data_IF_606953551117
#
_entry.id   IF_606953551117
#
_cell.length_a   1.000
_cell.length_b   1.000
_cell.length_c   1.000
_cell.angle_alpha   90.00
_cell.angle_beta   90.00
_cell.angle_gamma   90.00
#
_symmetry.space_group_name_H-M   'P 1'
#
loop_
_entity.id
_entity.type
_entity.pdbx_description
1 polymer ?
#
# COMPACT_ATOMS: atom_id res chain seq x y z
N UNK A 1 5.40 21.28 29.15
CA UNK A 1 6.25 20.48 28.46
C UNK A 1 5.43 20.16 27.52
N UNK A 2 5.09 20.16 26.20
CA UNK A 2 3.71 19.31 25.36
C UNK A 2 4.79 18.29 24.37
N UNK A 3 4.75 16.83 24.73
CA UNK A 3 5.35 16.06 24.17
C UNK A 3 4.65 16.07 22.34
N UNK A 4 5.35 15.63 21.41
CA UNK A 4 4.83 15.38 20.12
C UNK A 4 5.44 14.76 19.82
N UNK A 5 4.32 13.53 19.00
CA UNK A 5 4.26 12.05 18.81
C UNK A 5 3.95 11.77 17.15
N UNK A 6 4.24 11.03 16.85
CA UNK A 6 3.65 10.69 15.24
C UNK A 6 2.76 9.93 15.14
N UNK A 7 1.68 9.44 14.47
CA UNK A 7 0.15 9.09 14.59
C UNK A 7 0.43 8.01 13.44
N UNK A 8 -0.05 6.89 13.84
CA UNK A 8 -0.14 6.07 12.55
C UNK A 8 -1.69 5.90 12.16
N UNK A 9 -1.81 5.73 11.14
CA UNK A 9 -3.41 5.19 10.75
C UNK A 9 -3.50 3.96 9.88
N UNK A 10 -3.80 2.76 10.64
CA UNK A 10 -4.24 1.26 9.95
C UNK A 10 -5.55 1.70 8.70
N UNK A 11 -5.02 0.50 7.68
CA UNK A 11 -5.74 0.65 6.57
C UNK A 11 -6.03 -0.92 6.18
N UNK A 12 -7.37 -2.05 6.33
CA UNK A 12 -7.37 -3.02 6.12
C UNK A 12 -8.36 -3.17 4.69
N UNK A 13 -7.61 -4.00 4.02
CA UNK A 13 -8.57 -3.81 2.53
C UNK A 13 -8.47 -5.57 2.36
N UNK A 14 -9.66 -5.92 1.53
CA UNK A 14 -9.45 -7.65 0.71
C UNK A 14 -9.61 -7.19 -0.71
N UNK A 15 -8.89 -8.31 -0.98
CA UNK A 15 -9.13 -8.66 -2.81
C UNK A 15 -9.88 -9.59 -2.66
N UNK A 16 -11.46 -9.69 -4.21
CA UNK A 16 -12.42 -10.31 -4.38
C UNK A 16 -11.80 -10.49 -5.38
N UNK A 17 -11.42 -11.83 -5.84
CA UNK A 17 -11.69 -12.64 -7.13
C UNK A 17 -12.74 -13.25 -7.51
N UNK A 18 -13.09 -12.57 -8.81
CA UNK A 18 -14.60 -12.80 -9.32
C UNK A 18 -14.16 -14.77 -9.66
N UNK A 19 -13.29 -15.14 -9.98
CA UNK A 19 -13.02 -16.45 -10.37
C UNK A 19 -12.40 -17.17 -9.65
N UNK A 20 -12.90 -18.62 -8.81
CA UNK A 20 -12.58 -19.22 -7.77
C UNK A 20 -11.57 -20.02 -7.83
N UNK A 21 -10.33 -19.58 -8.46
CA UNK A 21 -9.15 -19.89 -8.84
C UNK A 21 -7.99 -19.53 -7.58
N UNK A 22 -8.04 -20.40 -6.25
CA UNK A 22 -7.42 -20.62 -5.58
C UNK A 22 -5.80 -20.03 -6.38
N UNK A 23 -5.27 -21.03 -6.83
CA UNK A 23 -3.94 -20.57 -7.64
C UNK A 23 -3.38 -19.30 -7.44
N UNK A 24 -4.03 -18.39 -7.79
CA UNK A 24 -3.98 -16.96 -7.73
C UNK A 24 -3.43 -15.94 -6.79
N UNK A 25 -4.46 -16.70 -5.58
CA UNK A 25 -4.37 -16.40 -4.41
C UNK A 25 -2.63 -16.78 -3.48
N UNK A 26 -2.60 -18.17 -4.00
CA UNK A 26 -1.12 -18.42 -3.94
C UNK A 26 -0.05 -17.94 -3.74
N UNK A 27 0.12 -17.25 -5.05
CA UNK A 27 1.01 -16.49 -5.60
C UNK A 27 0.81 -15.25 -5.18
N UNK A 28 0.44 -14.54 -4.64
CA UNK A 28 0.10 -13.04 -4.19
C UNK A 28 1.31 -12.84 -2.84
N UNK A 29 2.34 -12.21 -3.52
CA UNK A 29 3.38 -11.92 -2.16
C UNK A 29 2.88 -10.57 -1.67
N UNK A 30 3.82 -10.21 -0.49
CA UNK A 30 3.22 -8.46 -0.16
C UNK A 30 4.19 -7.69 -0.52
N UNK A 31 4.73 -8.68 -1.43
CA UNK A 31 5.86 -7.45 -2.13
C UNK A 31 5.46 -7.19 -3.73
N UNK A 32 4.39 -7.57 -3.78
CA UNK A 32 3.52 -7.89 -5.21
C UNK A 32 2.41 -6.33 -4.68
N UNK A 33 2.12 -6.65 -3.72
CA UNK A 33 1.02 -5.42 -3.29
C UNK A 33 1.92 -4.11 -3.13
N UNK A 34 2.92 -4.38 -2.27
CA UNK A 34 3.35 -2.73 -2.06
C UNK A 34 4.38 -2.73 -2.80
N UNK A 35 4.78 -2.93 -4.18
CA UNK A 35 4.64 -2.42 -5.75
C UNK A 35 3.63 -2.17 -6.58
N UNK A 36 2.82 -2.46 -6.43
CA UNK A 36 1.75 -1.52 -6.98
C UNK A 36 1.44 -0.93 -6.42
N UNK A 37 0.87 -0.83 -5.22
CA UNK A 37 0.35 0.78 -4.24
C UNK A 37 1.14 1.59 -4.83
N UNK A 38 2.58 1.34 -4.29
CA UNK A 38 4.00 2.50 -5.04
C UNK A 38 3.65 2.79 -6.56
N UNK A 39 3.04 1.86 -7.38
CA UNK A 39 3.08 2.61 -8.80
C UNK A 39 1.94 3.15 -8.44
N UNK A 40 1.14 2.92 -8.16
CA UNK A 40 -0.50 3.54 -8.47
C UNK A 40 -0.45 4.68 -7.99
N UNK A 41 0.60 5.12 -6.87
CA UNK A 41 0.83 6.67 -6.04
C UNK A 41 1.48 7.38 -7.55
N UNK A 42 2.12 6.44 -7.39
CA UNK A 42 3.37 7.35 -8.44
C UNK A 42 2.87 7.82 -9.75
N UNK A 43 2.12 6.48 -10.51
CA UNK A 43 0.75 7.27 -11.43
C UNK A 43 -0.22 8.41 -11.46
N UNK A 44 -0.41 7.96 -10.43
CA UNK A 44 -1.87 9.26 -10.11
C UNK A 44 -1.44 10.83 -9.63
N UNK A 45 -0.50 10.88 -8.94
CA UNK A 45 0.13 11.66 -7.89
C UNK A 45 1.31 12.17 -7.91
N UNK A 46 1.88 11.27 -9.15
CA UNK A 46 3.52 11.92 -9.23
C UNK A 46 4.69 12.05 -8.20
N UNK A 47 5.61 12.59 -8.36
CA UNK A 47 6.92 12.29 -7.52
C UNK A 47 6.41 12.91 -5.71
N UNK A 48 5.49 13.85 -6.14
CA UNK A 48 4.87 15.10 -4.47
C UNK A 48 4.02 13.80 -4.08
N UNK A 49 3.25 12.78 -5.05
CA UNK A 49 2.55 11.77 -3.95
C UNK A 49 3.46 10.53 -3.24
N UNK A 50 4.50 10.31 -3.95
CA UNK A 50 5.45 9.20 -3.71
C UNK A 50 6.32 9.78 -2.79
N UNK A 51 6.57 11.03 -2.32
CA UNK A 51 7.50 11.46 -1.49
C UNK A 51 6.54 11.56 -0.07
N UNK A 52 5.15 12.11 -0.65
CA UNK A 52 4.36 12.06 0.97
C UNK A 52 4.29 10.91 1.93
N UNK A 53 4.30 9.84 0.98
CA UNK A 53 4.09 8.37 1.67
C UNK A 53 5.15 7.88 1.93
N UNK A 54 6.58 8.15 1.36
CA UNK A 54 7.93 7.25 1.53
C UNK A 54 8.37 7.06 3.14
N UNK A 55 7.68 7.97 3.74
CA UNK A 55 8.26 7.66 5.28
C UNK A 55 7.14 6.79 6.03
N UNK A 56 5.66 6.34 5.97
CA UNK A 56 4.94 6.32 5.99
C UNK A 56 4.41 4.11 5.44
N UNK A 57 5.20 4.36 4.15
CA UNK A 57 5.13 3.25 3.21
C UNK A 57 6.03 2.66 3.12
N UNK A 58 7.17 3.03 3.61
CA UNK A 58 8.52 2.51 3.44
C UNK A 58 8.93 0.92 3.86
#
# INVERSE_FOLDING_TARGET
KIMVRLKNRWLLFEIIFEDNSQKKRELLTPRDISSAIKESIQQNFGDYGSGCVASSLS
#
